data_IF_785063601498
#
_entry.id   IF_785063601498
#
_cell.length_a   1.000
_cell.length_b   1.000
_cell.length_c   1.000
_cell.angle_alpha   90.00
_cell.angle_beta   90.00
_cell.angle_gamma   90.00
#
_symmetry.space_group_name_H-M   'P 1'
#
loop_
_entity.id
_entity.type
_entity.pdbx_description
1 polymer ?
#
# COMPACT_ATOMS: atom_id res chain seq x y z
N UNK A 1 -37.96 -37.73 3.90
CA UNK A 1 -38.24 -36.09 3.24
C UNK A 1 -39.48 -35.66 4.10
N UNK A 2 -40.09 -34.80 4.32
CA UNK A 2 -41.89 -34.56 5.06
C UNK A 2 -42.55 -34.46 3.51
N UNK A 3 -43.70 -34.88 3.69
CA UNK A 3 -44.73 -35.31 2.52
C UNK A 3 -44.59 -33.54 2.05
N UNK A 4 -44.71 -32.49 2.43
CA UNK A 4 -44.63 -31.33 2.24
C UNK A 4 -43.67 -31.01 1.07
N UNK A 5 -41.90 -31.51 1.24
CA UNK A 5 -40.49 -31.25 0.32
C UNK A 5 -41.03 -32.72 -0.50
N UNK A 6 -41.92 -33.60 -0.71
CA UNK A 6 -41.87 -34.56 -1.88
C UNK A 6 -42.80 -33.78 -2.29
N UNK A 7 -44.18 -32.64 -2.24
CA UNK A 7 -45.06 -32.24 -3.10
C UNK A 7 -44.10 -31.72 -4.02
N UNK A 8 -43.23 -30.77 -3.06
CA UNK A 8 -42.54 -29.45 -4.02
C UNK A 8 -41.63 -29.88 -4.85
N UNK A 9 -40.77 -31.13 -4.14
CA UNK A 9 -40.23 -31.33 -5.50
C UNK A 9 -40.62 -32.36 -6.66
N UNK A 10 -41.23 -32.94 -6.56
CA UNK A 10 -42.18 -33.48 -7.78
C UNK A 10 -42.75 -32.03 -8.47
N UNK A 11 -43.02 -31.20 -8.03
CA UNK A 11 -43.48 -30.10 -8.94
C UNK A 11 -42.70 -29.59 -9.40
N UNK A 12 -41.51 -29.00 -8.95
CA UNK A 12 -39.89 -28.71 -9.39
C UNK A 12 -39.57 -29.52 -10.52
N UNK A 13 -39.64 -30.77 -10.70
CA UNK A 13 -39.20 -31.95 -11.43
C UNK A 13 -40.29 -31.85 -12.52
N UNK A 14 -41.69 -31.69 -12.35
CA UNK A 14 -42.74 -31.46 -13.56
C UNK A 14 -42.49 -29.99 -14.49
N UNK A 15 -41.94 -29.11 -13.63
CA UNK A 15 -42.02 -27.99 -14.30
C UNK A 15 -40.32 -27.99 -14.99
N UNK A 16 -39.59 -28.93 -15.33
CA UNK A 16 -38.73 -29.16 -15.77
C UNK A 16 -37.29 -29.30 -15.82
N UNK A 17 -37.22 -28.83 -13.59
CA UNK A 17 -36.11 -29.05 -13.63
C UNK A 17 -35.61 -30.42 -13.66
N UNK A 18 -34.47 -30.35 -13.65
CA UNK A 18 -33.66 -31.81 -13.96
C UNK A 18 -32.52 -32.17 -13.13
N UNK A 19 -31.96 -31.07 -12.62
CA UNK A 19 -31.24 -31.09 -11.35
C UNK A 19 -31.40 -30.55 -10.13
N UNK A 20 -30.66 -31.62 -9.09
CA UNK A 20 -31.14 -31.97 -7.87
C UNK A 20 -30.27 -31.17 -6.51
N UNK A 21 -29.26 -30.82 -7.51
CA UNK A 21 -28.47 -29.30 -6.98
C UNK A 21 -29.74 -28.02 -5.88
N UNK A 22 -28.70 -28.16 -4.89
CA UNK A 22 -29.63 -26.81 -4.36
C UNK A 22 -29.36 -25.15 -4.95
N UNK A 23 -30.34 -24.65 -5.38
CA UNK A 23 -29.71 -23.86 -5.65
C UNK A 23 -28.90 -22.46 -5.00
N UNK A 24 -28.40 -21.69 -5.88
CA UNK A 24 -27.59 -20.63 -5.21
C UNK A 24 -28.58 -19.62 -4.30
N UNK A 25 -28.38 -19.88 -3.01
CA UNK A 25 -28.89 -19.54 -1.80
C UNK A 25 -28.74 -17.73 -1.76
N UNK A 26 -29.10 -16.84 -2.03
CA UNK A 26 -28.81 -15.41 -1.42
C UNK A 26 -28.49 -15.36 -0.33
N UNK A 27 -27.38 -15.63 0.02
CA UNK A 27 -26.64 -15.51 1.56
C UNK A 27 -26.95 -14.03 1.76
N UNK A 28 -26.28 -13.65 3.47
CA UNK A 28 -26.51 -12.29 3.76
C UNK A 28 -25.39 -11.43 2.57
N UNK A 29 -26.01 -10.02 2.34
CA UNK A 29 -25.15 -9.43 1.45
C UNK A 29 -24.05 -9.29 2.19
N UNK A 30 -22.69 -9.08 2.15
CA UNK A 30 -21.65 -8.66 2.44
C UNK A 30 -21.32 -7.23 2.01
N UNK A 31 -21.89 -6.38 2.89
CA UNK A 31 -21.59 -4.96 3.09
C UNK A 31 -19.58 -4.44 3.11
N UNK A 32 -19.51 -5.30 3.10
CA UNK A 32 -17.92 -4.43 3.10
C UNK A 32 -17.39 -5.14 1.69
N UNK A 33 -17.87 -6.10 1.14
CA UNK A 33 -16.91 -5.85 -0.24
C UNK A 33 -18.15 -5.42 -1.20
N UNK A 34 -18.64 -4.46 -0.90
CA UNK A 34 -19.36 -3.36 -2.10
C UNK A 34 -18.67 -3.10 -3.09
N UNK A 35 -18.88 -3.15 -4.57
CA UNK A 35 -18.66 -2.82 -5.45
C UNK A 35 -17.79 -1.23 -5.15
N UNK A 36 -18.54 -0.43 -4.43
CA UNK A 36 -18.15 0.93 -3.77
C UNK A 36 -16.80 0.92 -2.97
N UNK A 37 -16.99 -0.21 -1.85
CA UNK A 37 -16.19 0.33 -1.43
C UNK A 37 -14.87 -0.60 -2.25
N UNK A 38 -15.01 -1.53 -2.85
CA UNK A 38 -13.68 -1.94 -4.07
C UNK A 38 -13.02 -0.79 -4.63
N UNK A 39 -13.88 -0.34 -5.20
CA UNK A 39 -13.61 1.30 -5.99
C UNK A 39 -12.78 2.07 -5.36
N UNK A 40 -13.14 2.73 -3.73
CA UNK A 40 -12.73 3.30 -2.84
C UNK A 40 -11.06 2.59 -2.62
N UNK A 41 -11.22 1.33 -2.02
CA UNK A 41 -10.04 0.92 -1.49
C UNK A 41 -8.95 1.07 -3.29
N UNK A 42 -9.14 0.82 -4.62
CA UNK A 42 -8.60 1.03 -5.72
C UNK A 42 -8.07 2.53 -5.60
N UNK A 43 -8.67 3.69 -5.44
CA UNK A 43 -8.31 4.49 -5.63
C UNK A 43 -7.35 5.05 -4.44
N UNK A 44 -7.38 5.03 -3.12
CA UNK A 44 -6.80 5.37 -2.28
C UNK A 44 -5.12 4.17 -2.70
N UNK A 45 -5.31 3.60 -3.17
CA UNK A 45 -3.92 2.55 -3.25
C UNK A 45 -3.07 3.14 -4.50
N UNK A 46 -4.29 3.62 -5.38
CA UNK A 46 -3.70 4.26 -6.35
C UNK A 46 -2.72 5.41 -6.16
N UNK A 47 -3.19 5.93 -4.99
CA UNK A 47 -2.94 7.33 -5.07
C UNK A 47 -1.47 7.21 -3.75
N UNK A 48 -1.44 6.52 -3.04
CA UNK A 48 -0.40 6.27 -2.36
C UNK A 48 -0.36 4.40 -2.03
N UNK A 49 0.65 4.09 -2.80
CA UNK A 49 1.01 2.43 -2.65
C UNK A 49 1.32 1.84 -1.12
N UNK A 50 1.97 2.76 -0.41
CA UNK A 50 2.79 2.89 0.76
C UNK A 50 1.99 2.70 2.07
N UNK A 51 0.47 2.58 2.14
CA UNK A 51 -0.41 2.47 3.01
C UNK A 51 -0.27 1.31 3.46
N UNK A 52 -0.92 1.11 4.67
CA UNK A 52 -1.01 -0.11 5.02
C UNK A 52 -2.49 -0.67 5.58
N UNK A 53 -2.82 -2.25 5.17
CA UNK A 53 -4.15 -2.79 5.25
C UNK A 53 -5.17 -2.13 6.44
N UNK A 54 -4.46 -1.26 7.53
CA UNK A 54 -4.99 -0.89 8.57
C UNK A 54 -5.09 0.20 8.25
N UNK A 55 -4.52 0.89 7.77
CA UNK A 55 -5.27 2.83 7.39
C UNK A 55 -6.23 2.38 6.67
N UNK A 56 -6.00 1.43 5.20
CA UNK A 56 -6.47 1.24 4.24
C UNK A 56 -7.86 1.10 4.91
N UNK A 57 -8.35 0.23 5.74
CA UNK A 57 -9.47 -0.20 6.69
C UNK A 57 -10.07 0.76 7.36
N UNK A 58 -9.34 1.91 8.01
CA UNK A 58 -9.86 2.76 8.58
C UNK A 58 -10.35 3.98 8.00
N UNK A 59 -9.82 3.85 6.58
CA UNK A 59 -10.22 5.39 5.80
C UNK A 59 -11.58 4.80 4.62
N UNK A 60 -11.79 3.09 4.29
CA UNK A 60 -13.26 2.73 4.13
C UNK A 60 -14.04 2.57 5.49
N UNK A 61 -13.92 2.64 6.29
CA UNK A 61 -14.53 2.13 7.26
C UNK A 61 -14.74 0.38 7.25
N UNK A 62 -13.93 -0.45 7.23
CA UNK A 62 -14.19 -2.30 6.93
C UNK A 62 -13.52 -2.50 8.10
N UNK A 63 -13.60 -3.58 8.03
CA UNK A 63 -12.81 -4.54 8.87
C UNK A 63 -11.07 -4.75 8.11
N UNK A 64 -10.27 -4.83 8.83
CA UNK A 64 -8.62 -4.92 8.20
C UNK A 64 -9.11 -6.26 7.48
N UNK A 65 -9.83 -7.24 7.89
CA UNK A 65 -9.39 -8.66 6.85
C UNK A 65 -10.50 -8.45 5.42
N UNK A 66 -11.47 -7.62 5.92
CA UNK A 66 -12.28 -7.53 4.56
C UNK A 66 -11.41 -6.36 3.83
N UNK A 67 -10.79 -5.60 4.05
CA UNK A 67 -9.57 -4.53 3.63
C UNK A 67 -8.58 -5.66 2.73
N UNK A 68 -8.10 -6.34 3.48
CA UNK A 68 -7.50 -7.40 3.14
C UNK A 68 -7.80 -7.99 1.26
N UNK A 69 -9.06 -8.76 1.76
CA UNK A 69 -9.23 -9.54 0.93
C UNK A 69 -9.90 -9.27 -0.19
N UNK A 70 -10.30 -7.65 0.07
CA UNK A 70 -10.56 -6.71 -1.16
C UNK A 70 -9.27 -6.79 -2.13
N UNK A 71 -7.67 -6.23 -1.16
CA UNK A 71 -6.96 -6.06 -2.36
C UNK A 71 -6.28 -7.40 -2.41
N UNK A 72 -6.60 -8.92 -2.56
CA UNK A 72 -6.39 -9.44 -2.53
C UNK A 72 -6.94 -10.54 -3.45
N UNK A 73 -8.14 -10.84 -3.17
CA UNK A 73 -9.17 -11.69 -4.03
C UNK A 73 -9.75 -10.51 -5.38
N UNK A 74 -10.16 -9.29 -4.82
CA UNK A 74 -10.96 -8.41 -5.93
C UNK A 74 -10.32 -7.41 -6.79
N UNK A 75 -9.49 -7.21 -5.97
CA UNK A 75 -7.93 -6.35 -6.39
C UNK A 75 -6.69 -7.24 -7.65
N UNK A 76 -6.31 -8.67 -6.84
CA UNK A 76 -5.28 -9.38 -7.31
C UNK A 76 -4.10 -8.39 -7.36
N UNK A 77 -3.91 -8.06 -6.25
CA UNK A 77 -2.59 -7.21 -5.50
C UNK A 77 -1.94 -7.69 -4.49
N UNK A 78 -1.25 -8.07 -4.66
CA UNK A 78 -0.07 -8.45 -4.15
C UNK A 78 1.19 -7.93 -3.00
N UNK A 79 1.32 -7.26 -1.91
CA UNK A 79 2.43 -6.69 -1.37
C UNK A 79 3.57 -6.72 -1.62
N UNK A 80 4.69 -6.17 -2.52
CA UNK A 80 6.24 -6.58 -2.57
C UNK A 80 6.69 -5.54 -1.51
N UNK A 81 8.33 -6.11 -0.99
CA UNK A 81 8.88 -5.21 -0.33
C UNK A 81 9.49 -4.69 -1.55
N UNK A 82 9.89 -3.25 -0.74
CA UNK A 82 10.85 -1.93 -1.25
C UNK A 82 11.95 -2.84 -1.69
N UNK A 83 12.72 -2.16 -3.03
CA UNK A 83 14.01 -2.39 -2.90
C UNK A 83 14.77 -1.21 -2.56
N UNK A 84 15.65 -1.21 -2.21
CA UNK A 84 16.70 -0.34 -1.88
C UNK A 84 17.45 0.29 -2.72
N UNK A 85 17.53 1.49 -3.21
CA UNK A 85 18.21 2.26 -4.32
C UNK A 85 19.34 3.30 -3.30
N UNK A 86 20.42 3.19 -4.16
CA UNK A 86 21.43 3.62 -3.77
C UNK A 86 21.76 5.03 -3.36
N UNK A 87 21.29 6.12 -4.41
CA UNK A 87 21.06 7.03 -4.54
C UNK A 87 19.58 7.93 -5.04
N UNK A 88 19.26 9.15 -4.41
CA UNK A 88 18.00 9.66 -5.00
C UNK A 88 18.60 10.52 -6.13
N UNK A 89 18.58 10.67 -7.37
CA UNK A 89 19.40 11.31 -8.30
C UNK A 89 18.25 12.16 -8.89
N UNK A 90 18.75 13.47 -9.09
CA UNK A 90 18.48 14.67 -9.65
C UNK A 90 17.76 14.46 -11.02
N UNK A 91 16.58 15.30 -11.89
CA UNK A 91 16.08 15.22 -12.81
C UNK A 91 17.41 15.02 -14.18
N UNK A 92 18.76 16.19 -13.77
CA UNK A 92 19.77 16.35 -14.87
C UNK A 92 20.29 14.98 -15.05
N UNK A 93 20.86 14.66 -13.44
CA UNK A 93 21.46 13.09 -13.34
C UNK A 93 20.48 11.95 -14.15
N UNK A 94 19.00 11.73 -14.18
CA UNK A 94 18.60 10.95 -15.06
C UNK A 94 18.79 11.00 -16.42
N UNK A 95 18.78 12.17 -16.90
CA UNK A 95 18.78 13.06 -18.55
C UNK A 95 19.72 12.59 -18.80
N UNK A 96 20.87 12.91 -18.60
CA UNK A 96 22.51 12.39 -18.26
C UNK A 96 22.42 10.92 -18.70
N UNK A 97 21.72 10.39 -17.75
CA UNK A 97 22.21 8.55 -17.50
C UNK A 97 21.26 7.93 -18.76
N UNK A 98 20.37 8.69 -18.86
CA UNK A 98 19.24 8.11 -20.16
C UNK A 98 20.12 8.19 -21.65
N UNK A 99 20.88 9.42 -21.67
CA UNK A 99 21.52 9.77 -23.00
C UNK A 99 22.63 8.44 -23.34
N UNK A 100 23.51 8.32 -22.14
CA UNK A 100 24.72 7.62 -22.21
C UNK A 100 24.60 6.21 -22.23
N UNK A 101 23.38 5.77 -21.91
CA UNK A 101 22.57 4.16 -21.86
C UNK A 101 22.08 4.59 -23.27
N UNK A 102 21.43 5.12 -23.80
CA UNK A 102 20.41 5.12 -24.88
C UNK A 102 21.81 5.07 -26.54
N UNK A 103 23.32 6.42 -25.75
CA UNK A 103 24.47 6.17 -26.88
C UNK A 103 25.18 4.32 -27.16
N UNK A 104 25.33 4.18 -25.78
CA UNK A 104 26.13 2.68 -25.34
C UNK A 104 24.98 1.58 -26.29
N UNK A 105 23.68 1.55 -25.90
CA UNK A 105 22.64 0.66 -26.56
C UNK A 105 22.83 0.64 -28.06
N UNK A 106 23.12 2.04 -28.71
CA UNK A 106 22.86 2.08 -30.26
C UNK A 106 24.61 1.61 -30.82
N UNK A 107 25.36 2.00 -30.27
CA UNK A 107 27.07 1.68 -30.22
C UNK A 107 26.77 -0.05 -30.45
N UNK A 108 26.28 -0.66 -29.07
CA UNK A 108 26.24 -2.22 -29.00
C UNK A 108 25.26 -2.84 -30.57
N UNK A 109 24.46 -1.90 -30.47
CA UNK A 109 23.43 -2.56 -32.01
C UNK A 109 24.09 -2.37 -33.40
N UNK A 110 25.11 -1.44 -33.52
CA UNK A 110 25.47 -0.93 -34.39
C UNK A 110 26.93 -2.15 -34.84
N UNK A 111 27.88 -2.13 -33.77
CA UNK A 111 28.56 -3.01 -34.16
C UNK A 111 29.06 -4.21 -33.12
N UNK A 112 28.66 -5.24 -33.55
CA UNK A 112 28.39 -6.74 -32.59
C UNK A 112 29.78 -6.91 -31.77
N UNK A 113 31.11 -6.63 -32.47
CA UNK A 113 32.20 -6.50 -31.81
C UNK A 113 32.43 -5.61 -30.50
N UNK A 114 31.48 -4.63 -30.22
CA UNK A 114 31.78 -3.22 -29.19
C UNK A 114 32.08 -3.89 -27.89
N UNK A 115 31.58 -5.01 -27.26
CA UNK A 115 31.62 -5.24 -26.21
C UNK A 115 32.88 -6.38 -25.61
N UNK A 116 33.21 -6.82 -26.84
CA UNK A 116 34.56 -7.47 -26.85
C UNK A 116 36.07 -6.49 -26.59
N UNK A 117 36.00 -5.16 -26.62
CA UNK A 117 37.01 -4.07 -26.30
C UNK A 117 36.45 -3.56 -25.08
N UNK A 118 35.70 -3.92 -24.66
CA UNK A 118 35.17 -2.83 -23.37
C UNK A 118 36.12 -3.76 -21.86
N UNK A 119 36.61 -3.04 -21.09
CA UNK A 119 37.41 -3.50 -20.16
C UNK A 119 36.94 -2.52 -19.15
N UNK A 120 36.27 -3.60 -17.91
CA UNK A 120 35.47 -2.92 -16.83
C UNK A 120 36.55 -2.96 -15.66
N UNK A 121 36.31 -2.30 -14.34
CA UNK A 121 37.15 -2.37 -13.06
C UNK A 121 36.59 -1.36 -12.28
N UNK A 122 36.57 -2.34 -10.57
CA UNK A 122 35.50 -1.41 -9.73
C UNK A 122 36.28 -1.85 -7.90
N UNK A 123 36.16 -1.33 -7.38
CA UNK A 123 37.11 -1.44 -5.81
C UNK A 123 35.85 -1.53 -5.07
N UNK A 124 35.93 -3.23 -4.60
CA UNK A 124 34.82 -3.56 -3.16
C UNK A 124 35.49 -4.17 -2.16
N UNK A 125 35.16 -3.41 -1.21
CA UNK A 125 35.55 -3.88 0.16
C UNK A 125 35.52 -4.95 0.32
N UNK A 126 36.63 -6.21 0.86
CA UNK A 126 36.19 -6.66 1.73
C UNK A 126 36.37 -6.87 3.02
N UNK A 127 35.65 -7.41 3.99
CA UNK A 127 35.69 -7.58 5.71
C UNK A 127 36.28 -8.96 5.75
N UNK A 128 37.02 -9.01 6.70
CA UNK A 128 37.97 -9.86 7.41
C UNK A 128 36.59 -10.15 8.62
N UNK A 129 35.90 -11.04 9.09
CA UNK A 129 35.53 -11.43 10.14
C UNK A 129 37.01 -12.21 10.93
N UNK A 130 37.14 -11.35 11.71
CA UNK A 130 37.80 -12.32 13.05
C UNK A 130 36.86 -13.04 13.94
N UNK A 131 37.76 -14.34 13.32
CA UNK A 131 36.91 -15.71 14.04
C UNK A 131 37.74 -15.64 15.54
N UNK A 132 37.01 -14.91 16.16
CA UNK A 132 37.50 -14.70 18.04
C UNK A 132 37.50 -16.42 17.93
N UNK A 133 38.79 -17.01 18.45
CA UNK A 133 39.63 -18.23 19.26
C UNK A 133 38.17 -18.76 20.13
N UNK A 134 37.16 -19.06 20.32
CA UNK A 134 36.56 -19.56 21.46
C UNK A 134 37.93 -20.51 22.58
N UNK A 135 38.63 -19.65 23.26
CA UNK A 135 38.91 -20.39 24.34
C UNK A 135 38.24 -20.15 25.73
N UNK A 136 37.44 -21.58 25.63
CA UNK A 136 36.47 -21.73 26.21
C UNK A 136 36.91 -21.22 27.72
N UNK A 137 36.32 -20.69 28.42
CA UNK A 137 36.45 -20.45 29.99
C UNK A 137 35.15 -19.57 30.49
N UNK A 138 34.48 -20.35 30.69
CA UNK A 138 33.62 -20.39 31.90
C UNK A 138 33.98 -18.64 32.87
N UNK A 139 33.19 -17.65 32.54
CA UNK A 139 33.38 -16.72 33.93
C UNK A 139 32.23 -15.75 33.19
N UNK A 140 31.36 -15.62 34.00
CA UNK A 140 30.15 -14.94 33.46
C UNK A 140 30.61 -13.34 33.66
N UNK A 141 30.78 -12.59 32.25
CA UNK A 141 30.46 -11.03 32.42
C UNK A 141 29.81 -10.99 31.15
N UNK A 142 28.99 -9.99 31.38
CA UNK A 142 28.17 -9.68 30.43
C UNK A 142 28.69 -8.32 29.45
N UNK A 143 29.19 -8.42 28.20
CA UNK A 143 30.21 -7.66 27.67
C UNK A 143 28.83 -7.54 26.25
N UNK A 144 28.40 -5.57 27.03
CA UNK A 144 27.95 -5.04 25.89
C UNK A 144 28.21 -4.87 24.53
N UNK A 145 27.82 -6.19 23.60
CA UNK A 145 28.03 -6.38 21.89
C UNK A 145 27.84 -5.12 21.54
N UNK A 146 28.72 -4.07 20.89
CA UNK A 146 27.80 -2.67 20.08
C UNK A 146 28.31 -3.09 18.61
N UNK A 147 27.30 -4.12 18.31
CA UNK A 147 27.00 -3.97 16.61
C UNK A 147 26.06 -3.28 16.08
N UNK A 148 26.77 -2.05 14.86
CA UNK A 148 25.43 -1.16 14.96
C UNK A 148 24.42 -1.88 14.11
N UNK A 149 24.45 -3.13 13.56
CA UNK A 149 23.72 -3.79 12.54
C UNK A 149 22.77 -4.52 12.92
N UNK A 150 22.19 -5.17 13.98
CA UNK A 150 21.35 -6.05 14.99
C UNK A 150 20.46 -4.87 15.71
N UNK A 151 20.24 -3.71 15.32
CA UNK A 151 18.82 -3.20 15.66
C UNK A 151 17.87 -3.52 14.82
N UNK A 152 17.01 -4.67 14.64
CA UNK A 152 16.02 -5.13 14.00
C UNK A 152 15.53 -6.41 14.29
N UNK A 153 15.01 -7.19 15.38
CA UNK A 153 15.12 -8.43 15.72
C UNK A 153 14.08 -8.23 16.92
N UNK A 154 13.15 -7.82 17.11
CA UNK A 154 11.54 -8.58 18.33
C UNK A 154 12.09 -9.35 19.53
N UNK A 155 11.49 -8.20 20.26
CA UNK A 155 11.35 -9.01 21.50
C UNK A 155 9.53 -8.88 22.23
N UNK A 156 9.27 -10.10 22.71
CA UNK A 156 8.03 -9.94 23.10
C UNK A 156 7.92 -9.29 24.82
N UNK A 157 7.06 -8.76 24.86
CA UNK A 157 6.21 -8.50 26.33
C UNK A 157 7.29 -8.11 27.39
N UNK A 158 7.26 -7.00 27.81
CA UNK A 158 6.61 -6.45 28.47
C UNK A 158 6.71 -4.87 28.56
N UNK A 159 5.53 -4.53 27.95
CA UNK A 159 4.80 -2.90 28.42
C UNK A 159 3.97 -2.54 28.44
N UNK A 160 2.76 -2.73 29.30
CA UNK A 160 1.31 -2.54 29.31
C UNK A 160 1.77 -1.77 30.00
N UNK A 161 2.51 -0.75 31.44
CA UNK A 161 2.40 0.32 32.09
C UNK A 161 2.59 1.72 31.63
N UNK A 162 3.60 1.99 30.29
CA UNK A 162 4.06 3.26 30.01
C UNK A 162 3.18 3.76 28.60
N UNK A 163 2.14 2.76 27.72
CA UNK A 163 1.82 2.93 26.95
C UNK A 163 0.93 4.42 27.04
N UNK A 164 -0.21 4.09 27.91
CA UNK A 164 -1.00 5.24 28.61
C UNK A 164 -0.89 6.71 28.46
N UNK A 165 0.29 7.17 29.06
CA UNK A 165 0.63 8.15 28.78
C UNK A 165 1.00 9.08 27.51
N UNK A 166 1.56 8.35 26.79
CA UNK A 166 2.24 8.59 25.43
C UNK A 166 1.45 8.30 24.29
N UNK A 167 0.38 7.46 24.15
CA UNK A 167 -1.14 7.68 23.81
C UNK A 167 -1.69 8.81 23.76
N UNK A 168 -1.99 9.75 24.96
CA UNK A 168 -2.93 10.81 24.94
C UNK A 168 -2.69 11.93 23.71
N UNK A 169 -1.00 11.67 24.39
CA UNK A 169 -0.30 13.02 23.85
C UNK A 169 0.05 13.37 22.12
N UNK A 170 0.48 11.92 21.73
CA UNK A 170 0.53 11.41 20.18
C UNK A 170 -0.78 11.87 19.61
N UNK A 171 -2.56 11.49 20.17
CA UNK A 171 -3.64 11.60 19.87
C UNK A 171 -4.09 13.14 19.54
N UNK A 172 -3.62 13.84 20.48
CA UNK A 172 -3.79 15.58 20.62
C UNK A 172 -2.69 16.14 19.66
N UNK A 173 -1.76 15.68 19.38
CA UNK A 173 -0.86 16.51 18.09
C UNK A 173 -1.24 15.96 16.92
N UNK A 174 -2.23 14.90 16.65
CA UNK A 174 -2.71 14.23 15.32
C UNK A 174 -3.85 15.17 15.49
N UNK A 175 -4.52 15.81 16.41
CA UNK A 175 -5.84 16.22 16.39
C UNK A 175 -5.53 17.80 16.06
N UNK A 176 -4.62 18.02 16.97
CA UNK A 176 -4.60 19.70 15.93
C UNK A 176 -3.94 19.67 14.64
N UNK A 177 -3.24 18.93 14.08
CA UNK A 177 -3.03 18.89 12.58
C UNK A 177 -4.09 18.53 11.52
N UNK A 178 -4.88 17.69 12.32
CA UNK A 178 -6.05 17.55 11.28
C UNK A 178 -7.30 18.84 11.37
N UNK A 179 -7.30 19.78 12.24
CA UNK A 179 -7.90 20.74 12.83
C UNK A 179 -6.82 22.13 11.95
N UNK A 180 -5.95 21.64 11.71
CA UNK A 180 -5.19 22.72 10.79
C UNK A 180 -5.22 22.67 9.28
N UNK A 181 -5.24 21.18 8.72
CA UNK A 181 -5.72 20.88 7.58
C UNK A 181 -7.22 21.44 6.94
N UNK A 182 -8.07 21.08 7.55
CA UNK A 182 -9.14 21.52 7.75
C UNK A 182 -9.44 22.48 7.86
N UNK A 183 -9.11 23.79 8.25
CA UNK A 183 -9.64 24.97 8.72
C UNK A 183 -8.46 25.76 6.94
N UNK A 184 -7.72 24.86 6.83
CA UNK A 184 -6.62 25.72 5.36
C UNK A 184 -7.20 24.90 3.94
N UNK A 185 -7.90 24.27 4.10
CA UNK A 185 -8.55 23.67 2.68
C UNK A 185 -10.39 24.62 2.95
N UNK A 186 -10.70 24.93 4.11
CA UNK A 186 -12.19 26.22 3.97
C UNK A 186 -11.57 27.37 3.60
N UNK A 187 -10.81 27.42 3.86
CA UNK A 187 -10.18 28.97 3.69
C UNK A 187 -10.09 29.12 2.08
N UNK A 188 -9.36 28.07 1.70
CA UNK A 188 -8.88 28.08 0.11
C UNK A 188 -10.60 27.59 -0.80
N UNK A 189 -11.50 27.20 -0.04
CA UNK A 189 -12.96 26.98 -0.91
C UNK A 189 -13.42 28.42 -0.78
N UNK A 190 -13.39 29.05 0.31
CA UNK A 190 -14.15 30.54 0.56
C UNK A 190 -13.03 31.77 -0.64
N UNK A 191 -11.50 31.56 -0.64
CA UNK A 191 -10.97 32.33 -1.82
C UNK A 191 -11.15 32.07 -3.13
N UNK A 192 -11.68 30.25 -3.75
CA UNK A 192 -12.72 30.15 -4.58
C UNK A 192 -13.83 31.06 -5.12
N UNK A 193 -15.08 30.17 -3.71
CA UNK A 193 -15.81 31.23 -4.06
C UNK A 193 -15.95 32.44 -4.28
N UNK A 194 -14.77 33.57 -4.18
CA UNK A 194 -15.21 34.81 -4.14
C UNK A 194 -14.97 35.37 -5.66
N UNK A 195 -14.33 34.46 -6.47
CA UNK A 195 -14.03 34.71 -7.59
C UNK A 195 -15.14 34.37 -9.21
N UNK A 196 -16.46 34.07 -8.67
CA UNK A 196 -17.51 33.54 -9.33
C UNK A 196 -18.21 35.07 -8.57
N UNK A 197 -18.76 36.17 -9.01
CA UNK A 197 -19.60 36.93 -9.16
C UNK A 197 -20.60 36.62 -9.92
N UNK A 198 -21.88 36.66 -9.89
CA UNK A 198 -23.31 36.97 -10.32
C UNK A 198 -23.30 37.29 -11.56
N UNK A 199 -22.90 37.21 -12.89
CA UNK A 199 -22.95 37.45 -14.36
C UNK A 199 -24.97 38.08 -14.19
N UNK A 200 -24.31 39.21 -14.65
CA UNK A 200 -26.23 40.36 -15.43
C UNK A 200 -27.08 39.45 -16.13
N UNK A 201 -27.97 39.05 -16.38
CA UNK A 201 -28.70 39.05 -17.83
C UNK A 201 -29.21 40.48 -18.70
N UNK A 202 -28.62 40.14 -19.89
CA UNK A 202 -28.79 41.26 -20.77
C UNK A 202 -29.80 41.27 -21.08
N UNK A 203 -30.88 41.91 -21.21
CA UNK A 203 -31.62 41.76 -21.95
C UNK A 203 -31.74 43.09 -22.97
N UNK A 204 -31.54 42.51 -24.41
CA UNK A 204 -31.84 43.33 -25.73
C UNK A 204 -33.26 43.44 -26.56
N UNK A 205 -34.13 44.12 -26.29
CA UNK A 205 -35.26 44.53 -27.01
C UNK A 205 -35.24 45.47 -26.92
N UNK A 206 -35.52 45.94 -28.25
CA UNK A 206 -36.09 46.97 -29.24
C UNK A 206 -35.16 47.61 -30.33
N UNK A 207 -35.93 47.68 -31.16
CA UNK A 207 -36.10 48.36 -32.54
C UNK A 207 -34.77 48.97 -33.39
#
# INVERSE_FOLDING_TARGET
>A
MGVTQIKEWFNRFKDGRTSAERKQRCGRPQTARSAANVKRVRNLVMADRRLTVREIAEEVGVSKDSAHAILREDLNMNRVAAKFVSKLLSPEQKDLRFDVAHDLLDTANTDPGFLNTVINGDESWVFQSSRKEEISQNTGREEEETDPRRRAGYGTEDSKTARHSKGKEASERRQVRRGRFSRELLRERERRCSKTGPGRPSTSVKA
#
